data_IF_664719972129
#
_entry.id   IF_664719972129
#
_cell.length_a   1.000
_cell.length_b   1.000
_cell.length_c   1.000
_cell.angle_alpha   90.00
_cell.angle_beta   90.00
_cell.angle_gamma   90.00
#
_symmetry.space_group_name_H-M   'P 1'
#
loop_
_entity.id
_entity.type
_entity.pdbx_description
1 polymer ?
#
# COMPACT_ATOMS: atom_id res chain seq x y z
N UNK A 1 -12.27 -15.58 29.75
CA UNK A 1 -11.64 -14.69 29.28
C UNK A 1 -11.46 -13.97 28.30
N UNK A 2 -11.46 -12.52 28.47
CA UNK A 2 -11.63 -11.61 27.32
C UNK A 2 -10.19 -11.61 27.08
N UNK A 3 -9.75 -12.01 25.13
CA UNK A 3 -8.73 -12.20 24.94
C UNK A 3 -8.58 -10.48 25.23
N UNK A 4 -7.38 -10.29 25.89
CA UNK A 4 -7.09 -8.89 26.04
C UNK A 4 -5.91 -7.95 24.90
N UNK A 5 -5.67 -8.77 23.76
CA UNK A 5 -5.01 -8.61 22.85
C UNK A 5 -5.83 -7.24 21.86
N UNK A 6 -4.56 -6.16 21.61
CA UNK A 6 -4.90 -4.74 21.35
C UNK A 6 -5.70 -5.11 19.72
N UNK A 7 -6.18 -4.41 19.30
CA UNK A 7 -6.96 -4.60 17.60
C UNK A 7 -5.29 -4.21 16.91
N UNK A 8 -4.95 -3.52 17.38
CA UNK A 8 -3.45 -3.24 16.07
C UNK A 8 -2.43 -4.38 16.25
N UNK A 9 -2.57 -4.89 17.66
CA UNK A 9 -1.23 -6.48 17.68
C UNK A 9 -2.44 -7.68 17.21
N UNK A 10 -3.41 -7.58 16.94
CA UNK A 10 -4.26 -9.05 16.64
C UNK A 10 -3.76 -8.61 14.32
N UNK A 11 -4.51 -7.18 14.10
CA UNK A 11 -3.75 -7.07 13.00
C UNK A 11 -2.35 -7.28 12.36
N UNK A 12 -1.57 -7.16 13.38
CA UNK A 12 -0.08 -7.29 13.30
C UNK A 12 0.46 -8.78 12.62
N UNK A 13 -0.31 -9.62 13.57
CA UNK A 13 -0.32 -11.25 13.94
C UNK A 13 -0.79 -11.85 12.38
N UNK A 14 -1.64 -10.78 11.76
CA UNK A 14 -2.68 -11.37 10.74
C UNK A 14 -1.91 -11.04 9.08
N UNK A 15 -0.95 -9.87 9.59
CA UNK A 15 -0.11 -9.62 8.52
C UNK A 15 1.07 -10.31 8.22
N UNK A 16 1.55 -10.94 9.38
CA UNK A 16 2.41 -11.22 9.80
C UNK A 16 2.81 -13.11 8.62
N UNK A 17 1.59 -13.04 8.75
CA UNK A 17 0.54 -14.71 8.01
C UNK A 17 0.68 -14.24 6.70
N UNK A 18 0.13 -12.80 6.03
CA UNK A 18 -0.12 -12.15 4.76
C UNK A 18 1.38 -12.17 3.76
N UNK A 19 2.49 -11.73 5.16
CA UNK A 19 3.53 -11.40 4.03
C UNK A 19 4.49 -12.78 3.99
N UNK A 20 3.95 -14.05 4.49
CA UNK A 20 4.85 -15.67 4.45
C UNK A 20 4.55 -15.86 3.03
N UNK A 21 5.05 -15.50 1.87
CA UNK A 21 5.27 -16.53 0.80
C UNK A 21 5.79 -17.71 1.11
N UNK A 22 5.51 -18.82 0.33
CA UNK A 22 5.88 -20.16 0.53
C UNK A 22 7.06 -20.90 -0.34
N UNK A 23 7.89 -19.68 -0.63
CA UNK A 23 9.01 -19.60 -1.61
C UNK A 23 10.29 -19.26 -1.17
N UNK A 24 10.64 -18.89 -0.17
CA UNK A 24 11.70 -18.02 0.01
C UNK A 24 12.94 -18.06 -0.40
N UNK A 25 13.12 -19.39 -1.45
CA UNK A 25 14.15 -20.39 -2.19
C UNK A 25 14.83 -19.14 -2.73
N UNK A 26 15.94 -18.69 -3.26
CA UNK A 26 17.05 -18.07 -4.20
C UNK A 26 16.39 -17.86 -5.55
N UNK A 27 15.89 -16.80 -6.07
CA UNK A 27 15.54 -17.30 -7.29
C UNK A 27 15.68 -15.22 -8.39
N UNK A 28 17.24 -15.99 -8.46
CA UNK A 28 17.55 -14.48 -9.80
C UNK A 28 16.47 -14.64 -10.57
N UNK A 29 16.08 -13.19 -11.10
CA UNK A 29 15.56 -12.66 -12.44
C UNK A 29 13.71 -12.78 -12.26
N UNK A 30 13.26 -13.33 -10.91
CA UNK A 30 11.93 -12.52 -10.91
C UNK A 30 11.57 -10.81 -10.57
N UNK A 31 10.72 -10.62 -10.95
CA UNK A 31 10.24 -9.22 -10.64
C UNK A 31 10.75 -8.20 -9.84
N UNK A 32 10.26 -9.17 -8.50
CA UNK A 32 10.99 -8.30 -7.14
C UNK A 32 11.94 -7.89 -6.72
N UNK A 33 12.93 -9.02 -7.29
CA UNK A 33 14.17 -8.94 -7.00
C UNK A 33 14.89 -8.10 -8.07
N UNK A 34 14.84 -7.73 -9.29
CA UNK A 34 14.64 -7.02 -10.45
C UNK A 34 14.63 -5.70 -10.48
N UNK A 35 13.09 -5.42 -9.76
CA UNK A 35 12.15 -4.19 -9.24
C UNK A 35 13.61 -3.39 -8.11
N UNK A 36 13.93 -3.96 -6.97
CA UNK A 36 14.82 -3.76 -6.04
C UNK A 36 16.61 -3.75 -6.13
N UNK A 37 16.75 -4.39 -7.31
CA UNK A 37 18.54 -4.54 -7.35
C UNK A 37 18.49 -4.03 -8.90
N UNK A 38 17.57 -3.46 -9.67
CA UNK A 38 17.50 -3.30 -10.94
C UNK A 38 17.42 -4.42 -11.71
N UNK A 39 17.69 -3.76 -13.36
CA UNK A 39 17.71 -4.80 -14.70
C UNK A 39 15.96 -4.62 -14.98
N UNK A 40 15.24 -4.04 -14.09
CA UNK A 40 14.05 -3.48 -15.13
C UNK A 40 14.41 -2.24 -15.75
N UNK A 41 13.18 -2.56 -17.30
CA UNK A 41 13.19 -0.81 -17.73
C UNK A 41 12.37 -0.38 -17.24
N UNK A 42 12.55 1.44 -17.60
CA UNK A 42 11.95 2.15 -16.88
C UNK A 42 9.69 2.10 -16.94
N UNK A 43 9.40 1.52 -18.18
CA UNK A 43 8.14 0.88 -18.22
C UNK A 43 7.78 -0.38 -17.22
N UNK A 44 8.66 -1.00 -17.08
CA UNK A 44 8.70 -2.05 -16.53
C UNK A 44 8.81 -2.12 -14.71
N UNK A 45 9.41 -0.90 -14.24
CA UNK A 45 9.15 0.14 -12.85
C UNK A 45 8.06 0.68 -12.85
N UNK A 46 7.81 1.44 -13.88
CA UNK A 46 6.31 2.02 -13.74
C UNK A 46 4.87 1.03 -13.67
N UNK A 47 4.79 -0.02 -13.95
CA UNK A 47 3.68 -0.99 -13.68
C UNK A 47 3.53 -0.96 -12.50
N UNK A 48 4.79 -1.19 -11.79
CA UNK A 48 4.57 -1.33 -10.02
C UNK A 48 4.10 0.01 -9.89
N UNK A 49 3.99 0.91 -10.14
CA UNK A 49 3.50 2.19 -9.61
C UNK A 49 2.40 2.39 -10.29
N UNK A 50 1.84 2.22 -11.64
CA UNK A 50 0.78 2.00 -11.93
C UNK A 50 -0.38 1.37 -11.08
N UNK A 51 0.26 -0.08 -10.76
CA UNK A 51 -0.71 -0.38 -9.68
C UNK A 51 -1.12 0.41 -8.33
N UNK A 52 -0.02 0.31 -7.87
CA UNK A 52 0.02 1.64 -6.70
C UNK A 52 -1.25 2.36 -7.24
N UNK A 53 -0.67 3.34 -7.91
CA UNK A 53 -1.86 4.70 -8.50
C UNK A 53 -3.69 4.12 -8.75
N UNK A 54 -3.49 3.12 -9.18
CA UNK A 54 -5.47 2.89 -9.02
C UNK A 54 -5.61 2.52 -7.71
N UNK A 55 -4.78 1.70 -6.61
CA UNK A 55 -5.18 0.80 -5.60
C UNK A 55 -5.19 2.55 -4.75
N UNK A 56 -4.40 3.27 -4.61
CA UNK A 56 -4.55 4.31 -3.70
C UNK A 56 -5.28 5.53 -4.19
N UNK A 57 -5.82 5.30 -5.66
CA UNK A 57 -6.71 6.99 -6.34
C UNK A 57 -8.45 5.71 -5.79
N UNK A 58 -8.35 4.27 -5.31
CA UNK A 58 -9.39 4.08 -4.72
C UNK A 58 -9.81 4.36 -2.96
N UNK A 59 -8.61 3.98 -2.58
CA UNK A 59 -8.25 4.11 -1.39
C UNK A 59 -8.69 5.90 -0.68
N UNK A 60 -7.54 6.56 -1.39
CA UNK A 60 -7.96 8.46 -0.96
C UNK A 60 -8.98 8.79 -1.48
N UNK A 61 -9.52 8.24 -2.57
CA UNK A 61 -11.15 8.72 -2.82
C UNK A 61 -12.16 8.46 -1.52
N UNK A 62 -12.09 7.38 -0.77
CA UNK A 62 -13.25 7.21 -0.28
C UNK A 62 -12.46 7.95 1.12
N UNK A 63 -11.20 7.65 1.40
CA UNK A 63 -10.76 8.58 2.16
C UNK A 63 -11.11 9.91 2.36
N UNK A 64 -11.61 10.71 1.44
CA UNK A 64 -12.30 11.68 1.03
C UNK A 64 -13.76 11.78 1.37
N UNK A 65 -14.85 10.74 1.05
CA UNK A 65 -15.70 10.56 1.66
C UNK A 65 -16.28 9.98 2.75
N UNK A 66 -15.08 9.69 3.41
CA UNK A 66 -15.34 9.82 4.99
C UNK A 66 -15.38 11.52 5.36
N UNK A 67 -14.04 11.74 5.24
CA UNK A 67 -13.81 13.02 5.39
C UNK A 67 -15.56 14.08 5.45
N UNK A 68 -15.82 13.72 4.55
CA UNK A 68 -17.07 14.77 3.65
C UNK A 68 -18.35 14.17 4.84
N UNK A 69 -18.27 13.24 5.62
CA UNK A 69 -19.07 12.83 6.58
C UNK A 69 -18.95 12.83 7.86
N UNK A 70 -17.69 12.69 8.38
CA UNK A 70 -16.73 13.23 9.57
C UNK A 70 -15.56 13.82 9.43
N UNK A 71 -15.69 15.21 9.54
CA UNK A 71 -14.56 15.69 9.78
C UNK A 71 -13.05 15.27 10.50
N UNK A 72 -14.10 14.66 11.54
CA UNK A 72 -12.78 14.15 12.22
C UNK A 72 -12.37 12.72 12.66
N UNK A 73 -12.28 12.22 11.17
CA UNK A 73 -12.42 10.86 10.91
C UNK A 73 -10.74 10.10 11.12
N UNK A 74 -11.02 9.45 12.62
CA UNK A 74 -9.52 9.23 13.14
C UNK A 74 -8.11 8.50 12.33
N UNK A 75 -8.18 8.09 11.37
CA UNK A 75 -7.54 7.53 9.90
C UNK A 75 -7.51 8.51 8.82
N UNK A 76 -7.47 9.55 9.01
CA UNK A 76 -7.23 10.84 8.02
C UNK A 76 -5.81 11.74 8.27
N UNK A 77 -4.69 10.79 7.72
CA UNK A 77 -3.42 11.01 8.15
C UNK A 77 -3.01 11.96 7.09
N UNK A 78 -3.48 13.33 6.45
CA UNK A 78 -2.73 13.81 5.09
C UNK A 78 -1.08 13.39 5.47
N UNK A 79 -0.30 13.38 6.05
CA UNK A 79 0.87 12.80 5.76
C UNK A 79 1.18 11.60 5.39
N UNK A 80 0.09 10.73 5.22
CA UNK A 80 0.42 9.64 4.11
C UNK A 80 -0.27 9.43 2.90
N UNK A 81 -1.06 10.49 2.37
CA UNK A 81 -1.45 10.63 1.08
C UNK A 81 -0.13 10.85 0.30
N UNK A 82 -0.61 9.28 -1.12
CA UNK A 82 0.57 9.31 -1.76
C UNK A 82 0.19 9.34 -3.16
N UNK A 83 -1.13 9.19 -3.78
CA UNK A 83 -1.07 9.82 -4.94
C UNK A 83 -0.04 10.82 -5.84
N UNK A 84 0.28 11.82 -5.12
CA UNK A 84 1.02 13.18 -5.87
C UNK A 84 2.37 12.27 -6.25
N UNK A 85 2.91 11.91 -5.04
CA UNK A 85 4.03 11.31 -5.37
C UNK A 85 3.80 10.34 -6.31
N UNK A 86 2.96 9.39 -6.92
CA UNK A 86 2.99 8.24 -7.68
C UNK A 86 2.66 8.38 -8.82
N UNK A 87 2.34 10.42 -9.20
CA UNK A 87 1.98 10.65 -10.32
C UNK A 87 3.28 11.29 -10.91
N UNK A 88 3.67 11.25 -10.02
CA UNK A 88 5.48 11.88 -10.09
C UNK A 88 6.59 10.91 -10.70
N UNK A 89 6.17 9.89 -9.94
CA UNK A 89 7.11 8.69 -10.67
C UNK A 89 6.39 8.18 -11.70
N UNK A 90 5.52 8.15 -11.94
CA UNK A 90 4.75 7.71 -13.35
C UNK A 90 5.31 8.54 -14.32
N UNK A 91 4.97 10.15 -13.74
CA UNK A 91 5.54 11.54 -15.09
C UNK A 91 7.38 10.86 -15.46
N UNK A 92 7.81 10.46 -14.68
CA UNK A 92 9.01 10.25 -13.93
C UNK A 92 9.77 9.14 -15.34
N UNK A 93 8.86 7.70 -15.00
CA UNK A 93 9.43 6.56 -15.70
C UNK A 93 8.34 6.92 -16.85
N UNK A 94 7.40 7.28 -17.43
CA UNK A 94 6.64 7.21 -18.91
C UNK A 94 6.81 8.49 -19.41
N UNK A 95 7.05 9.90 -19.18
CA UNK A 95 6.76 10.92 -19.26
C UNK A 95 5.11 12.05 -19.28
N UNK A 96 5.22 12.77 -19.76
CA UNK A 96 3.76 13.35 -19.22
C UNK A 96 2.24 13.10 -20.12
N UNK A 97 2.73 12.17 -20.58
CA UNK A 97 1.22 11.15 -21.08
C UNK A 97 1.50 9.84 -20.45
N UNK A 98 2.36 9.89 -19.45
CA UNK A 98 1.44 8.16 -18.82
C UNK A 98 0.14 7.96 -18.01
N UNK A 99 -0.93 8.77 -18.08
CA UNK A 99 -2.48 8.72 -18.12
C UNK A 99 -2.54 7.71 -19.07
N UNK A 100 -2.23 8.21 -20.37
CA UNK A 100 -2.72 7.01 -21.17
C UNK A 100 -1.84 5.61 -21.68
N UNK A 101 -0.70 5.91 -20.94
CA UNK A 101 -0.06 4.60 -21.26
C UNK A 101 -0.18 3.59 -20.29
N UNK A 102 -1.11 3.67 -19.33
CA UNK A 102 -1.13 2.62 -17.99
C UNK A 102 -2.70 1.99 -18.02
N UNK A 103 -2.78 0.98 -17.26
CA UNK A 103 -4.26 0.32 -17.37
C UNK A 103 -4.19 -0.89 -16.23
N UNK A 104 -5.04 -0.76 -15.29
CA UNK A 104 -5.23 -1.88 -14.28
C UNK A 104 -5.24 -3.18 -14.75
N UNK A 105 -4.20 -4.22 -14.15
CA UNK A 105 -4.01 -5.74 -14.02
C UNK A 105 -5.33 -6.16 -14.06
N UNK A 106 -5.67 -7.27 -14.26
CA UNK A 106 -7.47 -7.95 -13.92
C UNK A 106 -7.06 -7.97 -12.39
N UNK A 107 -6.32 -8.42 -11.51
CA UNK A 107 -6.28 -8.48 -10.20
C UNK A 107 -6.28 -6.76 -9.41
N UNK A 108 -5.84 -5.98 -9.86
CA UNK A 108 -5.55 -4.74 -9.63
C UNK A 108 -7.16 -4.09 -9.59
N UNK A 109 -7.46 -4.40 -10.63
CA UNK A 109 -9.16 -4.11 -11.13
C UNK A 109 -10.10 -4.44 -10.22
N UNK A 110 -9.88 -5.89 -9.58
CA UNK A 110 -10.82 -6.26 -8.88
C UNK A 110 -10.14 -6.01 -7.45
N UNK A 111 -9.03 -5.50 -7.49
CA UNK A 111 -8.93 -5.08 -5.82
C UNK A 111 -9.55 -3.63 -5.36
N UNK A 112 -9.47 -2.82 -6.60
CA UNK A 112 -10.02 -1.27 -6.76
C UNK A 112 -11.85 -1.55 -6.74
N UNK A 113 -12.25 -2.54 -7.33
CA UNK A 113 -14.03 -3.03 -7.05
C UNK A 113 -13.79 -3.11 -5.83
N UNK A 114 -13.42 -4.05 -5.18
CA UNK A 114 -13.73 -4.07 -3.52
C UNK A 114 -13.06 -3.42 -2.95
N UNK A 115 -12.28 -2.49 -2.69
CA UNK A 115 -12.22 -0.78 -1.72
C UNK A 115 -13.27 -0.17 -2.40
N UNK A 116 -14.16 0.16 -3.36
CA UNK A 116 -15.16 0.52 -3.88
C UNK A 116 -16.29 -0.14 -2.79
N UNK A 117 -16.63 -0.82 -2.82
CA UNK A 117 -17.53 -2.00 -2.76
C UNK A 117 -17.70 -1.88 -1.16
N UNK A 118 -16.73 -1.81 -0.15
CA UNK A 118 -16.95 -2.16 1.17
C UNK A 118 -16.53 -0.74 1.57
N UNK A 119 -15.95 0.38 1.13
CA UNK A 119 -15.03 1.42 1.42
C UNK A 119 -15.74 2.07 2.14
N UNK A 120 -17.53 2.06 2.45
CA UNK A 120 -18.14 3.25 2.69
C UNK A 120 -18.20 2.89 4.21
N UNK A 121 -17.63 1.22 4.72
CA UNK A 121 -17.90 0.76 5.92
C UNK A 121 -16.92 1.09 6.65
N UNK A 122 -16.54 2.00 7.80
CA UNK A 122 -15.22 2.67 8.13
C UNK A 122 -14.24 1.64 8.90
N UNK A 123 -14.80 0.30 9.40
CA UNK A 123 -13.70 -0.76 9.50
C UNK A 123 -13.15 -1.53 8.54
N UNK A 124 -13.78 -1.50 7.28
CA UNK A 124 -13.37 -2.62 6.07
C UNK A 124 -12.31 -1.15 5.17
N UNK A 125 -13.14 0.05 5.38
CA UNK A 125 -12.18 0.84 4.66
C UNK A 125 -10.73 0.76 5.03
N UNK A 126 -10.57 0.74 6.69
CA UNK A 126 -9.10 0.48 7.67
C UNK A 126 -8.50 -0.85 7.23
N UNK A 127 -9.49 -1.58 7.13
CA UNK A 127 -8.33 -2.74 6.09
C UNK A 127 -7.73 -2.56 5.36
N UNK A 128 -8.20 -1.83 3.93
CA UNK A 128 -7.36 -1.41 3.10
C UNK A 128 -6.01 -0.20 3.38
N UNK A 129 -6.67 0.95 4.13
CA UNK A 129 -5.75 1.70 4.63
C UNK A 129 -4.98 1.15 5.17
N UNK A 130 -4.79 0.60 6.17
CA UNK A 130 -3.88 -0.32 7.61
C UNK A 130 -2.86 -1.00 6.54
N UNK A 131 -3.28 -2.18 5.79
CA UNK A 131 -2.65 -2.55 4.69
C UNK A 131 -1.80 -1.93 4.05
N UNK A 132 -2.21 -1.06 3.26
CA UNK A 132 -1.21 -0.06 2.46
C UNK A 132 -0.21 0.48 3.25
N UNK A 133 -0.79 1.13 3.93
CA UNK A 133 -0.04 2.58 4.91
C UNK A 133 1.00 2.00 5.38
N UNK A 134 0.91 0.95 6.24
CA UNK A 134 1.67 0.85 7.15
C UNK A 134 2.60 -0.31 6.44
N UNK A 135 2.64 -1.33 5.67
CA UNK A 135 3.80 -1.70 4.84
C UNK A 135 4.76 -1.14 4.21
N UNK A 136 4.17 0.10 3.64
CA UNK A 136 4.97 1.74 2.87
C UNK A 136 5.69 1.97 3.69
N UNK A 137 5.31 2.34 5.35
CA UNK A 137 6.18 2.37 6.35
C UNK A 137 7.43 1.72 6.90
N UNK A 138 7.19 0.61 6.78
CA UNK A 138 7.67 -0.69 7.47
C UNK A 138 9.20 -0.80 6.17
N UNK A 139 9.03 -0.71 5.02
CA UNK A 139 10.21 -1.13 4.36
C UNK A 139 10.43 -0.07 3.31
N UNK A 140 9.28 1.28 2.70
CA UNK A 140 10.07 2.30 1.54
C UNK A 140 11.07 2.74 1.34
N UNK A 141 11.67 2.85 2.74
CA UNK A 141 12.80 3.99 2.93
C UNK A 141 14.09 3.01 2.44
N UNK A 142 13.64 1.58 2.23
CA UNK A 142 15.18 0.45 2.54
C UNK A 142 14.47 0.95 0.55
N UNK A 143 13.73 0.41 -0.02
CA UNK A 143 12.97 0.39 -1.47
C UNK A 143 13.62 1.62 -2.19
N UNK A 144 13.07 3.13 -1.81
CA UNK A 144 13.76 4.15 -2.16
C UNK A 144 15.23 4.15 -2.37
N UNK A 145 16.03 4.10 -1.08
CA UNK A 145 17.31 3.91 -0.76
C UNK A 145 18.11 2.66 -2.23
N UNK A 146 17.66 0.97 -2.83
CA UNK A 146 17.71 0.30 -3.67
C UNK A 146 17.76 1.20 -4.74
N UNK A 147 16.45 1.82 -4.97
CA UNK A 147 16.18 2.10 -6.68
C UNK A 147 16.86 3.28 -6.88
N UNK A 148 17.54 4.10 -6.11
CA UNK A 148 18.37 4.95 -6.35
C UNK A 148 19.62 4.83 -6.81
N UNK A 149 20.54 3.12 -6.00
CA UNK A 149 21.69 2.79 -6.69
C UNK A 149 21.05 2.30 -8.11
N UNK A 150 19.89 1.57 -7.92
CA UNK A 150 20.05 0.43 -9.32
C UNK A 150 19.63 0.95 -10.31
N UNK A 151 18.97 1.98 -10.57
CA UNK A 151 18.23 3.17 -11.95
C UNK A 151 19.01 3.94 -11.91
N UNK A 152 19.92 4.76 -10.89
CA UNK A 152 21.12 5.91 -11.04
C UNK A 152 20.01 7.14 -11.11
N UNK A 153 18.94 6.83 -10.26
CA UNK A 153 18.14 7.72 -9.80
C UNK A 153 18.47 9.19 -9.24
N UNK A 154 18.39 10.72 -9.85
CA UNK A 154 19.16 11.94 -9.12
C UNK A 154 17.76 11.78 -8.32
N UNK A 155 18.13 12.44 -6.80
CA UNK A 155 17.73 12.90 -5.82
C UNK A 155 16.20 11.81 -5.66
N UNK A 156 15.18 12.18 -5.69
CA UNK A 156 13.94 11.48 -5.05
C UNK A 156 12.63 10.94 -6.37
N UNK A 157 13.29 11.83 -7.39
CA UNK A 157 12.49 10.90 -8.51
C UNK A 157 12.37 10.16 -8.97
N UNK A 158 11.26 9.37 -9.40
CA UNK A 158 11.11 7.78 -9.90
C UNK A 158 11.19 7.02 -8.36
N UNK A 159 11.47 7.30 -7.11
CA UNK A 159 11.06 6.51 -6.16
C UNK A 159 9.97 7.75 -5.21
N UNK A 160 9.64 8.58 -5.49
CA UNK A 160 9.04 9.78 -4.61
C UNK A 160 8.05 8.59 -3.73
N UNK A 161 7.39 7.98 -4.08
CA UNK A 161 6.07 6.96 -3.30
C UNK A 161 6.61 6.79 -1.92
N UNK A 162 7.66 6.04 -2.11
CA UNK A 162 8.54 5.43 -1.11
C UNK A 162 8.89 6.52 0.30
N UNK A 163 9.12 7.79 -0.25
CA UNK A 163 9.30 8.96 0.68
C UNK A 163 8.24 9.76 1.39
N UNK A 164 7.98 10.14 3.10
CA UNK A 164 7.05 10.49 3.86
C UNK A 164 7.95 11.93 4.36
N UNK A 165 7.96 12.65 3.52
CA UNK A 165 8.71 13.96 3.97
C UNK A 165 7.98 14.66 5.39
N UNK A 166 6.66 14.88 5.31
CA UNK A 166 6.03 15.28 6.59
C UNK A 166 6.47 14.30 7.93
N UNK A 167 6.56 13.26 7.52
CA UNK A 167 6.78 12.02 8.90
C UNK A 167 8.61 12.26 9.43
N UNK A 168 8.17 12.90 10.76
CA UNK A 168 9.52 13.16 11.35
C UNK A 168 9.71 11.95 11.96
N UNK A 169 9.41 11.10 12.74
CA UNK A 169 9.70 9.54 12.85
C UNK A 169 8.62 8.12 12.68
N UNK A 170 9.05 7.24 11.94
CA UNK A 170 8.57 6.60 11.11
C UNK A 170 7.61 5.91 12.38
N UNK A 171 8.70 5.39 13.54
CA UNK A 171 8.07 4.68 14.64
C UNK A 171 7.67 4.87 15.35
N UNK A 172 7.21 6.44 15.67
CA UNK A 172 6.20 7.24 16.97
C UNK A 172 5.04 7.61 15.51
N UNK A 173 5.20 7.61 14.71
CA UNK A 173 3.63 8.07 13.53
C UNK A 173 3.49 6.58 13.64
N UNK A 174 4.25 5.24 13.38
CA UNK A 174 2.98 4.08 13.07
C UNK A 174 2.53 3.56 14.80
N UNK A 175 3.37 4.34 15.77
CA UNK A 175 2.96 3.83 17.39
C UNK A 175 1.60 4.68 17.41
N UNK A 176 1.30 5.64 16.39
CA UNK A 176 -0.07 6.85 16.52
C UNK A 176 -1.27 6.10 15.79
N UNK A 177 -1.02 5.83 14.69
CA UNK A 177 -1.73 4.77 13.62
C UNK A 177 -2.11 3.53 14.95
N UNK A 178 -1.50 3.01 15.43
CA UNK A 178 -1.89 1.75 16.14
C UNK A 178 -2.84 2.14 17.08
N UNK A 179 -2.19 3.16 17.76
CA UNK A 179 -3.38 3.65 19.12
C UNK A 179 -4.75 4.25 18.15
N UNK A 180 -5.01 4.50 17.50
CA UNK A 180 -6.26 5.01 16.51
C UNK A 180 -6.50 3.62 16.40
N UNK A 181 -6.02 2.38 16.21
CA UNK A 181 -6.83 1.57 15.97
C UNK A 181 -7.26 1.12 17.27
N UNK A 182 -6.66 0.79 18.39
CA UNK A 182 -6.47 0.31 19.74
C UNK A 182 -7.96 1.34 20.04
N UNK A 183 -7.88 2.42 20.11
CA UNK A 183 -9.30 3.28 20.24
C UNK A 183 -10.46 3.43 19.07
N UNK A 184 -9.99 2.56 18.03
CA UNK A 184 -11.16 2.79 16.79
C UNK A 184 -13.05 2.44 17.68
N UNK A 185 -12.78 1.93 18.57
CA UNK A 185 -14.29 1.35 19.28
C UNK A 185 -15.09 0.57 18.87
N UNK A 186 -14.52 -0.30 17.32
CA UNK A 186 -15.24 -1.42 16.56
C UNK A 186 -15.70 -2.18 17.47
N UNK A 187 -16.82 -3.28 16.83
CA UNK A 187 -17.69 -4.37 17.59
C UNK A 187 -16.90 -5.73 17.71
N UNK A 188 -16.81 -6.17 18.16
CA UNK A 188 -15.93 -7.78 18.41
C UNK A 188 -16.53 -8.51 16.83
N UNK A 189 -17.30 -8.05 16.35
CA UNK A 189 -18.09 -8.70 14.69
C UNK A 189 -17.24 -8.07 13.77
N UNK A 190 -17.48 -6.42 13.76
CA UNK A 190 -16.04 -5.26 12.85
C UNK A 190 -15.42 -5.79 12.67
N UNK A 191 -14.67 -6.40 14.40
CA UNK A 191 -13.07 -7.08 14.28
C UNK A 191 -12.91 -8.03 13.39
N UNK A 192 -13.80 -9.08 13.10
CA UNK A 192 -13.53 -10.25 12.89
C UNK A 192 -13.59 -9.69 11.23
N UNK A 193 -14.34 -8.84 11.23
CA UNK A 193 -14.63 -8.36 9.58
C UNK A 193 -13.54 -8.36 9.20
N UNK A 194 -13.03 -6.86 9.75
CA UNK A 194 -11.95 -6.65 9.49
C UNK A 194 -10.38 -6.88 8.91
N UNK A 195 -10.33 -7.90 10.02
CA UNK A 195 -9.57 -9.18 9.85
C UNK A 195 -9.31 -9.74 8.70
N UNK A 196 -10.56 -10.22 7.92
CA UNK A 196 -11.01 -10.96 6.89
C UNK A 196 -10.31 -10.06 5.52
N UNK A 197 -10.49 -9.06 5.52
CA UNK A 197 -10.76 -8.04 4.41
C UNK A 197 -9.05 -7.45 4.34
N UNK A 198 -8.15 -7.42 5.83
CA UNK A 198 -7.31 -7.84 5.98
C UNK A 198 -5.96 -8.71 5.06
N UNK A 199 -6.57 -9.69 5.28
CA UNK A 199 -5.86 -11.00 4.53
C UNK A 199 -6.45 -11.10 3.05
N UNK A 200 -7.98 -10.73 2.92
CA UNK A 200 -8.20 -10.24 1.60
C UNK A 200 -7.31 -9.57 0.72
N UNK A 201 -7.26 -8.40 1.41
CA UNK A 201 -6.24 -7.45 1.02
C UNK A 201 -5.01 -7.45 0.46
N UNK A 202 -4.20 -8.46 1.88
CA UNK A 202 -2.75 -9.45 1.22
C UNK A 202 -2.98 -9.89 -0.12
N UNK A 203 -3.77 -10.87 0.18
CA UNK A 203 -3.97 -11.62 -1.38
C UNK A 203 -3.79 -10.84 -2.58
N UNK A 204 -4.77 -9.99 -2.50
CA UNK A 204 -4.91 -8.76 -3.26
C UNK A 204 -3.37 -8.08 -4.03
N UNK A 205 -2.35 -8.31 -2.92
CA UNK A 205 -1.34 -7.45 -2.84
C UNK A 205 -0.32 -8.86 -3.26
N UNK A 206 -0.62 -9.89 -2.95
CA UNK A 206 0.65 -10.99 -3.61
C UNK A 206 0.12 -11.61 -5.44
N UNK A 207 -1.38 -11.13 -5.66
CA UNK A 207 -1.51 -11.44 -7.04
C UNK A 207 -1.25 -10.40 -7.19
N UNK A 208 -1.22 -9.42 -7.45
CA UNK A 208 -0.72 -8.51 -8.45
C UNK A 208 0.29 -8.17 -8.50
N UNK A 209 1.38 -8.74 -7.34
CA UNK A 209 2.61 -8.64 -7.70
C UNK A 209 2.98 -9.57 -8.47
N UNK A 210 2.63 -10.93 -8.41
CA UNK A 210 2.63 -12.20 -9.48
C UNK A 210 2.64 -11.73 -10.91
N UNK A 211 1.30 -10.90 -11.08
CA UNK A 211 1.00 -10.46 -12.56
C UNK A 211 2.17 -9.32 -12.88
N UNK A 212 2.49 -9.16 -12.21
CA UNK A 212 4.29 -8.18 -12.65
C UNK A 212 5.29 -9.10 -13.09
N UNK A 213 5.35 -10.14 -12.72
CA UNK A 213 6.61 -11.45 -13.02
C UNK A 213 6.17 -11.86 -14.38
N UNK A 214 5.18 -12.15 -14.91
CA UNK A 214 4.23 -12.29 -15.95
C UNK A 214 4.35 -11.37 -17.43
N UNK A 215 5.04 -10.08 -16.89
CA UNK A 215 5.26 -8.87 -17.72
C UNK A 215 6.57 -8.64 -17.98
N UNK A 216 7.28 -9.33 -17.74
CA UNK A 216 9.00 -9.57 -17.84
C UNK A 216 8.93 -10.33 -19.28
#
# INVERSE_FOLDING_TARGET
MTDTTTLSARLRAVSFGGHRQPDDDQTDGRYGERYLHGGLTGAQVAAQAALHFFVYEAIEAKLAEHLERDPDFAFAFPELIRLPAIERDLEHWLGADWRSQIEPTPTTKRYVERIQEVGDQPHLFVAHHYTRYLADLSGGQMIAAMHREAYGLSDRKGAEFYDFPEIESIPEFKNEYRAALDAAGFSDEQIRELEDEVRLAYDFNNQAGQELNSVL
#
